data_IF_342608545367
#
_entry.id   IF_342608545367
#
_cell.length_a   1.000
_cell.length_b   1.000
_cell.length_c   1.000
_cell.angle_alpha   90.00
_cell.angle_beta   90.00
_cell.angle_gamma   90.00
#
_symmetry.space_group_name_H-M   'P 1'
#
loop_
_entity.id
_entity.type
_entity.pdbx_description
1 polymer ?
#
# COMPACT_ATOMS: atom_id res chain seq x y z
N UNK A 1 25.43 24.01 -1.82
CA UNK A 1 24.77 22.48 -2.76
C UNK A 1 24.21 23.29 -4.04
N UNK A 2 24.61 22.26 -5.33
CA UNK A 2 24.27 22.78 -6.35
C UNK A 2 22.74 22.62 -6.58
N UNK A 3 21.45 23.50 -6.91
CA UNK A 3 20.29 23.68 -6.82
C UNK A 3 20.02 22.74 -7.68
N UNK A 4 20.54 22.47 -8.79
CA UNK A 4 20.43 21.18 -9.93
C UNK A 4 20.07 19.79 -9.28
N UNK A 5 21.36 19.48 -8.29
CA UNK A 5 21.12 18.19 -8.07
C UNK A 5 19.65 17.60 -6.83
N UNK A 6 19.64 18.53 -6.34
CA UNK A 6 18.15 18.61 -5.38
C UNK A 6 16.47 18.37 -6.37
N UNK A 7 16.76 19.31 -7.66
CA UNK A 7 15.55 18.85 -8.22
C UNK A 7 15.58 17.31 -8.85
N UNK A 8 16.74 17.08 -9.51
CA UNK A 8 16.62 15.93 -10.16
C UNK A 8 16.32 14.80 -8.69
N UNK A 9 16.65 14.75 -7.60
CA UNK A 9 15.94 13.66 -6.98
C UNK A 9 14.38 13.71 -6.62
N UNK A 10 13.89 15.12 -6.54
CA UNK A 10 12.37 15.32 -6.17
C UNK A 10 12.17 14.68 -7.80
N UNK A 11 12.39 15.16 -8.84
CA UNK A 11 11.64 14.58 -10.02
C UNK A 11 11.73 12.93 -10.26
N UNK A 12 12.67 12.24 -9.49
CA UNK A 12 12.84 10.92 -9.58
C UNK A 12 11.95 9.98 -8.38
N UNK A 13 11.71 10.92 -7.48
CA UNK A 13 10.71 10.24 -5.99
C UNK A 13 9.68 10.13 -6.74
N UNK A 14 9.29 11.84 -7.39
CA UNK A 14 7.87 11.89 -8.12
C UNK A 14 7.35 10.32 -9.19
N UNK A 15 8.39 10.24 -9.77
CA UNK A 15 8.36 9.29 -11.14
C UNK A 15 8.10 7.88 -10.07
N UNK A 16 8.49 7.63 -9.15
CA UNK A 16 8.90 6.43 -8.66
C UNK A 16 7.23 6.64 -7.38
N UNK A 17 6.58 7.72 -7.28
CA UNK A 17 5.79 7.39 -6.52
C UNK A 17 4.35 7.58 -8.01
N UNK A 18 4.88 7.88 -8.61
CA UNK A 18 3.48 7.63 -9.79
C UNK A 18 3.51 6.63 -10.64
N UNK A 19 4.86 5.83 -10.71
CA UNK A 19 4.34 4.09 -11.45
C UNK A 19 4.28 3.36 -9.98
N UNK A 20 4.24 3.76 -8.50
CA UNK A 20 3.72 2.53 -7.31
C UNK A 20 2.16 3.08 -7.57
N UNK A 21 1.45 4.20 -7.83
CA UNK A 21 0.40 4.57 -7.85
C UNK A 21 -0.65 3.81 -9.00
N UNK A 22 0.25 3.33 -10.24
CA UNK A 22 -0.20 3.18 -11.41
C UNK A 22 -0.53 2.01 -11.11
N UNK A 23 0.27 0.73 -10.61
CA UNK A 23 0.61 -0.31 -10.69
C UNK A 23 -0.55 -0.55 -9.63
N UNK A 24 -0.58 0.21 -8.30
CA UNK A 24 -2.10 0.29 -7.29
C UNK A 24 -3.15 0.33 -7.92
N UNK A 25 -3.35 1.22 -9.05
CA UNK A 25 -4.79 1.44 -9.83
C UNK A 25 -4.74 0.00 -10.36
N UNK A 26 -4.03 -0.61 -10.76
CA UNK A 26 -3.87 -1.65 -11.82
C UNK A 26 -4.50 -2.91 -10.87
N UNK A 27 -3.84 -2.97 -10.17
CA UNK A 27 -4.04 -4.18 -8.86
C UNK A 27 -5.25 -4.27 -8.08
N UNK A 28 -5.96 -2.96 -8.18
CA UNK A 28 -7.00 -2.43 -7.16
C UNK A 28 -7.85 -3.64 -7.49
N UNK A 29 -8.59 -3.54 -8.65
CA UNK A 29 -9.39 -4.39 -9.72
C UNK A 29 -9.43 -5.89 -9.01
N UNK A 30 -8.04 -6.70 -9.30
CA UNK A 30 -7.78 -8.14 -9.03
C UNK A 30 -7.89 -8.35 -7.30
N UNK A 31 -7.29 -7.35 -6.47
CA UNK A 31 -7.06 -7.67 -5.02
C UNK A 31 -8.81 -7.63 -4.75
N UNK A 32 -9.39 -6.77 -4.74
CA UNK A 32 -10.98 -6.78 -4.51
C UNK A 32 -11.86 -7.47 -4.96
N UNK A 33 -12.04 -8.20 -6.39
CA UNK A 33 -12.97 -9.47 -6.68
C UNK A 33 -11.98 -10.77 -6.04
N UNK A 34 -11.07 -10.97 -5.79
CA UNK A 34 -10.00 -12.02 -4.79
C UNK A 34 -10.54 -12.06 -3.41
N UNK A 35 -11.02 -10.73 -3.08
CA UNK A 35 -11.62 -10.57 -1.71
C UNK A 35 -12.95 -10.95 -1.61
N UNK A 36 -13.97 -10.19 -3.08
CA UNK A 36 -14.94 -10.86 -2.89
C UNK A 36 -15.40 -12.57 -3.08
N UNK A 37 -14.28 -13.12 -3.66
CA UNK A 37 -14.52 -14.88 -4.14
C UNK A 37 -14.01 -15.47 -2.97
N UNK A 38 -13.03 -15.12 -1.77
CA UNK A 38 -13.07 -15.33 -0.75
C UNK A 38 -14.13 -15.56 0.57
N UNK A 39 -14.61 -14.22 0.31
CA UNK A 39 -16.12 -13.75 0.81
C UNK A 39 -17.31 -14.83 0.66
N UNK A 40 -17.46 -15.16 -0.47
CA UNK A 40 -18.14 -15.96 -1.28
C UNK A 40 -18.73 -16.91 -0.56
N UNK A 41 -19.91 -16.82 -0.95
CA UNK A 41 -20.96 -18.27 -0.51
C UNK A 41 -20.32 -19.78 -0.42
N UNK A 42 -19.73 -19.97 -1.56
CA UNK A 42 -18.76 -21.19 -2.09
C UNK A 42 -17.55 -21.10 -1.42
N UNK A 43 -17.04 -20.40 -0.44
CA UNK A 43 -15.85 -20.44 0.68
C UNK A 43 -16.03 -20.64 1.85
N UNK A 44 -16.13 -19.07 2.52
CA UNK A 44 -16.37 -18.58 3.40
C UNK A 44 -17.79 -18.29 3.90
N UNK A 45 -18.28 -18.39 3.00
CA UNK A 45 -19.97 -17.48 3.30
C UNK A 45 -19.99 -16.40 4.39
N UNK A 46 -19.24 -15.49 4.34
CA UNK A 46 -19.21 -14.51 5.69
C UNK A 46 -20.17 -13.44 5.45
N UNK A 47 -21.32 -13.82 5.06
CA UNK A 47 -22.22 -13.41 4.99
C UNK A 47 -24.12 -13.96 5.54
N UNK A 48 -23.49 -15.24 6.17
CA UNK A 48 -24.67 -15.95 6.81
C UNK A 48 -23.97 -15.92 8.51
N UNK A 49 -24.87 -15.73 9.31
CA UNK A 49 -24.93 -15.67 10.86
C UNK A 49 -24.52 -17.04 11.39
N UNK A 50 -24.59 -17.92 11.05
CA UNK A 50 -24.62 -19.18 11.72
C UNK A 50 -23.05 -19.74 11.22
N UNK A 51 -22.32 -19.43 10.90
CA UNK A 51 -21.39 -20.23 10.96
C UNK A 51 -20.07 -19.90 12.15
N UNK A 52 -19.23 -20.85 12.14
CA UNK A 52 -18.72 -21.05 13.28
C UNK A 52 -17.58 -20.07 13.78
N UNK A 53 -17.29 -19.78 14.54
CA UNK A 53 -16.24 -18.68 14.91
C UNK A 53 -15.42 -18.40 14.46
N UNK A 54 -14.43 -20.00 14.14
CA UNK A 54 -13.48 -19.76 13.38
C UNK A 54 -13.77 -19.18 11.68
N UNK A 55 -14.35 -19.52 11.57
CA UNK A 55 -14.80 -18.80 9.97
C UNK A 55 -14.82 -17.25 9.82
N UNK A 56 -16.03 -17.18 10.75
CA UNK A 56 -16.21 -15.57 11.16
C UNK A 56 -14.80 -15.40 11.24
N UNK A 57 -13.72 -15.40 12.11
CA UNK A 57 -12.14 -15.02 12.26
C UNK A 57 -11.53 -14.72 10.93
N UNK A 58 -12.09 -16.02 10.46
CA UNK A 58 -11.12 -15.64 8.95
C UNK A 58 -11.98 -14.75 7.75
N UNK A 59 -13.48 -14.68 7.96
CA UNK A 59 -13.33 -13.28 7.36
C UNK A 59 -13.17 -12.07 7.87
N UNK A 60 -13.01 -11.53 8.96
CA UNK A 60 -11.77 -10.28 9.45
C UNK A 60 -10.63 -10.37 8.89
N UNK A 61 -10.02 -11.63 8.97
CA UNK A 61 -8.41 -11.68 8.72
C UNK A 61 -8.51 -11.60 6.93
N UNK A 62 -9.15 -11.78 5.70
CA UNK A 62 -9.38 -11.58 5.25
C UNK A 62 -9.90 -9.85 4.40
N UNK A 63 -10.54 -9.25 5.49
CA UNK A 63 -10.75 -7.71 5.36
C UNK A 63 -9.78 -7.10 5.92
N UNK A 64 -8.95 -7.98 6.68
CA UNK A 64 -7.76 -6.79 6.89
C UNK A 64 -6.65 -6.94 6.44
N UNK A 65 -6.24 -7.70 5.45
CA UNK A 65 -5.30 -8.07 4.08
C UNK A 65 -5.92 -7.47 3.22
N UNK A 66 -7.03 -6.72 2.91
CA UNK A 66 -7.72 -5.52 2.06
C UNK A 66 -7.45 -4.18 2.49
N UNK A 67 -7.21 -3.68 3.81
CA UNK A 67 -6.46 -3.18 4.96
C UNK A 67 -5.08 -2.77 4.97
N UNK A 68 -4.29 -4.00 5.04
CA UNK A 68 -3.04 -4.15 4.96
C UNK A 68 -1.92 -3.75 3.42
N UNK A 69 -2.69 -4.27 2.50
CA UNK A 69 -2.20 -4.08 1.21
C UNK A 69 -2.72 -2.31 0.86
N UNK A 70 -3.48 -1.67 1.28
CA UNK A 70 -3.93 -0.50 1.00
C UNK A 70 -2.90 0.22 1.78
N UNK A 71 -2.46 0.08 3.27
CA UNK A 71 -1.22 0.08 4.05
C UNK A 71 -0.03 0.48 3.71
N UNK A 72 0.62 -0.73 3.34
CA UNK A 72 1.67 -0.91 1.97
C UNK A 72 2.16 -0.24 1.14
N UNK A 73 0.83 0.80 0.50
CA UNK A 73 1.30 1.40 -0.14
C UNK A 73 1.28 3.09 -0.02
N UNK A 74 0.46 3.25 1.36
CA UNK A 74 0.72 4.59 1.74
C UNK A 74 2.02 4.86 2.40
N UNK A 75 2.15 3.80 3.07
CA UNK A 75 3.96 3.38 3.57
C UNK A 75 4.61 3.59 2.70
N UNK A 76 4.43 3.17 1.34
CA UNK A 76 5.61 3.20 0.27
C UNK A 76 5.87 4.35 -0.44
N UNK A 77 4.59 5.44 -0.69
CA UNK A 77 4.58 6.55 -0.65
C UNK A 77 5.04 7.56 -0.18
N UNK A 78 5.06 7.73 1.14
CA UNK A 78 5.28 8.21 2.29
C UNK A 78 6.81 7.97 2.30
N UNK A 79 7.28 6.37 2.47
CA UNK A 79 8.53 5.86 2.45
C UNK A 79 9.50 6.99 1.54
N UNK A 80 8.80 6.85 0.25
CA UNK A 80 9.71 7.34 -1.13
C UNK A 80 9.57 9.03 -1.18
N UNK A 81 8.63 9.68 -0.33
CA UNK A 81 8.84 11.12 -0.38
C UNK A 81 9.88 11.11 1.21
N UNK A 82 9.60 10.79 2.23
CA UNK A 82 10.52 10.59 3.38
C UNK A 82 11.62 10.37 3.20
N UNK A 83 12.01 9.13 2.50
CA UNK A 83 13.43 9.40 2.19
C UNK A 83 14.04 10.61 1.94
N UNK A 84 13.86 10.82 0.83
CA UNK A 84 14.02 12.20 -0.06
C UNK A 84 14.37 13.32 0.97
N UNK A 85 13.40 13.18 2.13
CA UNK A 85 13.53 14.54 3.39
C UNK A 85 14.61 14.05 4.03
N UNK A 86 14.81 12.76 4.50
CA UNK A 86 15.41 12.80 5.83
C UNK A 86 17.43 12.21 4.69
N UNK A 87 17.28 12.25 3.69
CA UNK A 87 18.60 12.31 3.41
C UNK A 87 18.64 13.55 3.22
N UNK A 88 18.39 14.63 2.50
CA UNK A 88 18.10 16.26 2.77
C UNK A 88 18.54 16.60 4.08
N UNK A 89 18.25 16.39 5.04
CA UNK A 89 18.18 16.73 6.57
C UNK A 89 20.13 16.40 6.84
N UNK A 90 20.53 14.94 6.79
CA UNK A 90 21.70 14.07 7.18
C UNK A 90 22.39 14.82 6.44
N UNK A 91 23.07 14.86 5.14
CA UNK A 91 23.74 16.01 4.30
C UNK A 91 23.85 17.30 5.16
N UNK A 92 22.55 17.63 5.71
CA UNK A 92 22.98 19.23 6.19
C UNK A 92 23.42 19.57 7.38
N UNK A 93 23.59 17.82 8.49
CA UNK A 93 24.72 17.94 9.31
C UNK A 93 25.84 17.71 9.32
N UNK A 94 26.36 17.32 8.06
CA UNK A 94 27.78 16.65 7.43
C UNK A 94 28.96 18.47 6.80
N UNK A 95 27.90 19.65 6.56
CA UNK A 95 28.57 20.49 6.02
C UNK A 95 28.59 21.66 7.17
#
# INVERSE_FOLDING_TARGET
MNKKAAGGMIFFGMMIGVMIWIAFTQLLGPVTTATGDARSVSQLDCANSSISTGTKGTCVIVDWMLFGWAGAIIAGIIGAAGGSIIDSRLKKKQQ
#
